data_IF_780772971504
#
_entry.id   IF_780772971504
#
_cell.length_a   1.000
_cell.length_b   1.000
_cell.length_c   1.000
_cell.angle_alpha   90.00
_cell.angle_beta   90.00
_cell.angle_gamma   90.00
#
_symmetry.space_group_name_H-M   'P 1'
#
loop_
_entity.id
_entity.type
_entity.pdbx_description
1 polymer ?
#
# COMPACT_ATOMS: atom_id res chain seq x y z
N UNK A 1 -15.08 -8.02 30.43
CA UNK A 1 -14.41 -6.85 31.78
C UNK A 1 -13.73 -6.11 30.92
N UNK A 2 -13.85 -4.69 31.57
CA UNK A 2 -13.79 -3.74 30.60
C UNK A 2 -12.41 -3.09 31.15
N UNK A 3 -11.54 -3.12 29.86
CA UNK A 3 -10.01 -2.62 30.38
C UNK A 3 -9.71 -1.49 30.78
N UNK A 4 -9.13 -1.23 31.91
CA UNK A 4 -8.59 0.41 32.64
C UNK A 4 -8.21 0.69 31.16
N UNK A 5 -8.16 2.03 30.89
CA UNK A 5 -7.38 2.97 29.93
C UNK A 5 -6.32 4.08 30.67
N UNK A 6 -5.27 3.95 29.86
CA UNK A 6 -4.17 4.70 30.26
C UNK A 6 -4.99 6.30 31.45
N UNK A 7 -3.77 6.67 31.97
CA UNK A 7 -4.41 7.57 32.84
C UNK A 7 -5.24 7.03 33.97
N UNK A 8 -5.74 5.99 33.73
CA UNK A 8 -6.73 5.23 35.45
C UNK A 8 -5.89 5.27 36.62
N UNK A 9 -6.35 5.34 38.04
CA UNK A 9 -6.32 5.20 39.35
C UNK A 9 -6.57 4.30 39.68
N UNK A 10 -5.74 3.32 40.38
CA UNK A 10 -5.87 2.30 41.08
C UNK A 10 -4.89 2.02 42.56
N UNK A 11 -5.22 1.70 43.28
CA UNK A 11 -5.08 0.95 44.70
C UNK A 11 -4.38 -0.54 44.48
N UNK A 12 -3.10 -0.99 44.62
CA UNK A 12 -2.86 -2.24 44.81
C UNK A 12 -2.71 -2.70 45.84
N UNK A 13 -2.60 -3.81 46.80
CA UNK A 13 -2.52 -4.32 47.78
C UNK A 13 -1.45 -4.42 48.20
N UNK A 14 -0.40 -4.46 47.75
CA UNK A 14 0.65 -4.35 48.19
C UNK A 14 1.62 -3.06 47.80
N UNK A 15 1.59 -2.48 46.92
CA UNK A 15 2.00 -1.38 46.56
C UNK A 15 1.34 0.13 46.12
N UNK A 16 -0.12 -0.26 47.39
CA UNK A 16 -0.78 1.22 47.45
C UNK A 16 -0.98 1.72 45.91
N UNK A 17 -1.42 3.42 46.30
CA UNK A 17 -1.67 4.27 45.44
C UNK A 17 -1.32 4.40 43.64
N UNK A 18 -1.61 4.10 42.83
CA UNK A 18 -0.81 3.81 41.35
C UNK A 18 -1.64 4.15 40.23
N UNK A 19 -0.61 5.08 38.79
CA UNK A 19 -1.75 5.17 38.32
C UNK A 19 -1.14 4.39 36.52
N UNK A 20 -2.19 3.96 35.99
CA UNK A 20 -1.87 3.00 34.85
C UNK A 20 -1.06 4.74 33.82
N UNK A 21 0.08 3.42 33.47
CA UNK A 21 0.81 4.44 32.28
C UNK A 21 0.36 4.06 31.16
N UNK A 22 0.19 2.27 31.09
CA UNK A 22 0.54 1.62 29.62
C UNK A 22 -0.60 0.46 29.78
N UNK A 23 -1.42 -0.31 29.04
CA UNK A 23 -1.91 -1.76 29.05
C UNK A 23 -1.73 -2.15 27.61
N UNK A 24 -1.68 -3.35 27.62
CA UNK A 24 -2.16 -4.37 26.93
C UNK A 24 -3.17 -5.44 27.05
N UNK A 25 -3.13 -6.46 26.07
CA UNK A 25 -3.95 -7.91 26.21
C UNK A 25 -4.07 -8.23 27.33
N UNK A 26 -2.92 -8.21 28.22
CA UNK A 26 -2.67 -9.08 29.64
C UNK A 26 -2.10 -8.20 30.88
N UNK A 27 -1.56 -7.62 30.62
CA UNK A 27 -0.90 -6.76 31.49
C UNK A 27 -1.30 -5.29 31.71
N UNK A 28 -1.36 -4.53 32.99
CA UNK A 28 -1.39 -3.09 33.24
C UNK A 28 0.41 -2.59 33.41
N UNK A 29 0.67 -1.14 33.22
CA UNK A 29 1.96 -0.77 33.54
C UNK A 29 1.62 0.37 34.28
N UNK A 30 1.59 0.02 36.05
CA UNK A 30 1.65 1.15 36.93
C UNK A 30 2.79 1.87 37.28
N UNK A 31 2.71 3.19 37.59
CA UNK A 31 3.61 3.90 38.40
C UNK A 31 2.87 4.16 39.54
N UNK A 32 3.73 3.53 40.79
CA UNK A 32 3.41 3.75 42.17
C UNK A 32 4.43 4.65 42.98
N UNK A 33 4.07 5.00 43.80
CA UNK A 33 4.72 6.50 44.50
C UNK A 33 5.89 5.99 45.24
N UNK A 34 6.05 5.09 45.75
CA UNK A 34 6.88 4.70 46.30
C UNK A 34 8.44 3.57 45.61
N UNK A 35 7.53 2.55 44.76
CA UNK A 35 8.23 1.62 44.05
C UNK A 35 8.67 1.49 42.48
N UNK A 36 7.40 3.20 42.10
CA UNK A 36 8.14 3.41 40.58
C UNK A 36 7.18 2.41 39.67
N UNK A 37 7.92 2.60 38.55
CA UNK A 37 6.87 1.35 37.42
C UNK A 37 6.87 -0.02 37.48
N UNK A 38 5.73 -1.02 38.10
CA UNK A 38 5.40 -2.34 37.88
C UNK A 38 4.73 -2.66 37.12
N UNK A 39 4.73 -4.06 36.70
CA UNK A 39 3.65 -4.83 35.94
C UNK A 39 2.64 -5.64 36.70
N UNK A 40 1.31 -5.24 36.52
CA UNK A 40 0.32 -5.90 37.07
C UNK A 40 -0.26 -6.68 36.23
N UNK A 41 -0.97 -7.88 35.88
CA UNK A 41 -1.83 -8.76 35.53
C UNK A 41 -3.41 -7.99 35.70
N UNK A 42 -3.92 -8.18 34.66
CA UNK A 42 -5.32 -7.76 34.42
C UNK A 42 -6.32 -8.30 35.31
N UNK A 43 -6.24 -9.63 35.46
CA UNK A 43 -6.83 -10.54 36.18
C UNK A 43 -6.77 -10.15 37.47
N UNK A 44 -5.51 -9.32 38.18
CA UNK A 44 -4.76 -9.75 39.69
C UNK A 44 -5.87 -8.50 40.68
N UNK A 45 -6.20 -8.75 41.88
CA UNK A 45 -6.88 -8.19 42.37
C UNK A 45 -6.62 -7.12 43.13
N UNK A 46 -7.20 -5.69 42.59
CA UNK A 46 -7.19 -4.04 42.19
C UNK A 46 -7.88 -3.38 42.63
N UNK A 47 -7.94 -2.34 43.26
CA UNK A 47 -8.87 -1.68 43.86
C UNK A 47 -8.93 -0.13 42.82
N UNK A 48 -10.31 -0.43 42.10
CA UNK A 48 -10.37 0.67 41.19
C UNK A 48 -10.85 1.82 41.74
N UNK A 49 -10.08 3.33 41.89
CA UNK A 49 -10.39 4.52 42.03
C UNK A 49 -11.30 5.12 41.71
N UNK A 50 -10.28 5.17 40.19
CA UNK A 50 -11.18 6.23 38.85
C UNK A 50 -10.24 5.77 37.47
N UNK A 51 -11.68 4.85 36.65
CA UNK A 51 -11.54 4.07 35.72
C UNK A 51 -11.49 5.05 34.66
N UNK A 52 -10.09 5.70 33.88
CA UNK A 52 -10.85 6.30 32.89
C UNK A 52 -10.70 5.17 31.32
N UNK A 53 -12.37 5.03 30.61
CA UNK A 53 -12.63 4.16 29.70
C UNK A 53 -12.72 5.04 28.77
N UNK A 54 -11.21 5.17 28.30
CA UNK A 54 -10.69 5.82 27.19
C UNK A 54 -11.01 4.37 26.03
N UNK A 55 -11.03 4.25 24.54
CA UNK A 55 -10.98 3.45 23.72
C UNK A 55 -9.83 3.64 23.55
N UNK A 56 -9.15 2.42 24.29
CA UNK A 56 -7.81 2.32 23.72
C UNK A 56 -7.59 2.52 22.49
N UNK A 57 -6.95 3.07 21.42
CA UNK A 57 -6.00 3.91 20.53
C UNK A 57 -4.88 2.43 20.47
N UNK A 58 -5.28 0.86 20.01
CA UNK A 58 -5.14 -0.32 19.82
C UNK A 58 -4.92 0.33 18.11
N UNK A 59 -3.83 1.04 17.61
CA UNK A 59 -4.12 1.13 16.41
C UNK A 59 -4.26 -0.24 16.06
N UNK A 60 -5.31 -0.42 15.51
CA UNK A 60 -5.57 -1.71 15.00
C UNK A 60 -4.65 -2.41 13.95
N UNK A 61 -3.86 -3.39 14.01
CA UNK A 61 -2.67 -4.27 13.47
C UNK A 61 -3.33 -3.92 11.89
N UNK A 62 -4.68 -4.11 11.46
CA UNK A 62 -5.21 -4.07 10.02
C UNK A 62 -4.63 -2.75 9.99
N UNK A 63 -5.02 -1.27 10.75
CA UNK A 63 -4.76 -0.07 10.39
C UNK A 63 -3.02 -0.04 10.47
N UNK A 64 -2.42 -0.43 11.26
CA UNK A 64 -0.84 -0.55 10.99
C UNK A 64 -0.49 -1.10 9.67
N UNK A 65 -0.97 -2.49 9.42
CA UNK A 65 -0.43 -3.20 7.90
C UNK A 65 -1.02 -2.59 6.83
N UNK A 66 -2.39 -2.08 6.79
CA UNK A 66 -3.20 -0.94 5.29
C UNK A 66 -1.97 0.13 5.23
N UNK A 67 -1.53 0.61 6.37
CA UNK A 67 -0.92 2.15 6.28
C UNK A 67 0.31 1.86 5.77
N UNK A 68 0.81 0.65 5.93
CA UNK A 68 2.82 0.20 5.88
C UNK A 68 2.41 -0.21 4.24
N UNK A 69 1.84 -0.73 3.76
CA UNK A 69 0.89 -1.62 2.45
C UNK A 69 0.76 0.04 1.63
N UNK A 70 -0.08 0.38 1.79
CA UNK A 70 -0.50 2.16 1.39
C UNK A 70 1.31 2.43 0.92
N UNK A 71 2.38 2.44 2.24
CA UNK A 71 3.33 3.47 2.12
C UNK A 71 4.17 2.35 1.34
N UNK A 72 4.17 1.33 1.13
CA UNK A 72 5.02 0.84 0.42
C UNK A 72 4.40 0.82 -1.19
N UNK A 73 3.55 0.80 -1.33
CA UNK A 73 2.60 0.84 -2.58
C UNK A 73 2.76 2.54 -2.94
N UNK A 74 2.82 3.44 -2.10
CA UNK A 74 3.27 4.68 -2.69
C UNK A 74 4.92 5.06 -2.81
N UNK A 75 5.75 4.38 -1.85
CA UNK A 75 7.27 4.87 -2.12
C UNK A 75 7.73 3.36 -3.06
N UNK A 76 7.40 2.30 -3.11
CA UNK A 76 8.07 1.21 -3.83
C UNK A 76 7.98 1.32 -5.63
N UNK A 77 8.83 1.15 -6.38
CA UNK A 77 8.86 1.25 -7.85
C UNK A 77 8.05 -0.33 -7.37
N UNK A 78 7.47 -1.34 -6.66
CA UNK A 78 6.99 -2.70 -6.86
C UNK A 78 6.48 -2.63 -7.67
N UNK A 79 6.57 -2.64 -9.38
CA UNK A 79 6.19 -3.06 -10.22
C UNK A 79 5.03 -4.28 -9.87
N UNK A 80 3.66 -3.73 -10.14
CA UNK A 80 2.91 -4.88 -9.77
C UNK A 80 2.90 -6.76 -10.43
N UNK A 81 2.84 -7.34 -9.59
CA UNK A 81 3.58 -8.46 -10.46
C UNK A 81 2.64 -9.08 -11.45
N UNK A 82 2.74 -8.83 -13.03
CA UNK A 82 2.07 -9.01 -13.95
C UNK A 82 2.81 -10.39 -14.97
N UNK A 83 1.54 -10.97 -15.36
CA UNK A 83 1.91 -11.92 -15.74
C UNK A 83 1.55 -12.06 -16.83
N UNK A 84 2.41 -12.74 -18.38
CA UNK A 84 2.06 -12.82 -19.78
C UNK A 84 1.12 -13.71 -19.56
N UNK A 85 -0.02 -13.68 -20.93
CA UNK A 85 -1.09 -14.26 -20.84
C UNK A 85 -0.42 -15.80 -21.51
N UNK A 86 -0.92 -17.25 -21.09
CA UNK A 86 -0.78 -18.31 -21.35
C UNK A 86 -0.05 -18.86 -22.85
N UNK A 87 -0.40 -18.57 -23.78
CA UNK A 87 -0.45 -17.97 -25.03
C UNK A 87 1.04 -17.76 -25.99
N UNK A 88 1.71 -16.53 -25.07
CA UNK A 88 2.79 -16.23 -25.52
C UNK A 88 3.71 -16.79 -24.34
N UNK A 89 3.70 -17.38 -23.61
CA UNK A 89 4.86 -18.15 -22.54
C UNK A 89 5.90 -18.69 -23.79
N UNK A 90 7.11 -18.56 -23.07
CA UNK A 90 8.41 -19.28 -23.86
C UNK A 90 8.36 -18.47 -25.17
N UNK A 91 7.67 -17.74 -25.81
CA UNK A 91 7.55 -17.02 -27.48
C UNK A 91 8.46 -16.01 -27.59
N UNK A 92 8.91 -15.54 -28.73
CA UNK A 92 9.96 -14.71 -28.94
C UNK A 92 9.14 -13.80 -30.19
N UNK A 93 9.04 -12.50 -30.23
CA UNK A 93 9.35 -11.57 -31.07
C UNK A 93 10.15 -11.02 -31.95
N UNK A 94 9.52 -11.51 -33.68
CA UNK A 94 10.37 -11.18 -34.38
C UNK A 94 10.36 -9.88 -35.23
N UNK A 95 11.21 -9.10 -35.55
CA UNK A 95 11.55 -8.40 -36.41
C UNK A 95 11.96 -8.26 -37.50
N UNK A 96 11.33 -8.82 -38.68
CA UNK A 96 11.89 -8.72 -39.94
C UNK A 96 11.92 -8.04 -40.76
N UNK A 97 13.30 -7.01 -41.37
CA UNK A 97 13.41 -6.27 -42.01
C UNK A 97 12.91 -6.36 -43.61
N UNK A 98 12.21 -5.49 -44.40
CA UNK A 98 12.10 -5.79 -45.71
C UNK A 98 13.23 -6.04 -46.58
N UNK A 99 13.97 -5.34 -46.06
CA UNK A 99 15.75 -5.54 -47.10
C UNK A 99 15.98 -7.17 -46.72
N UNK A 100 15.63 -8.49 -47.54
CA UNK A 100 16.15 -10.08 -47.51
C UNK A 100 17.93 -9.89 -46.93
N UNK A 101 18.54 -8.82 -47.53
CA UNK A 101 19.79 -9.30 -47.00
C UNK A 101 20.56 -9.13 -45.32
N UNK A 102 18.99 -8.43 -44.98
CA UNK A 102 19.61 -8.27 -43.38
C UNK A 102 19.12 -9.22 -42.29
N UNK A 103 19.71 -9.67 -41.74
CA UNK A 103 19.30 -10.82 -40.75
C UNK A 103 17.83 -9.93 -39.44
N UNK A 104 16.96 -10.76 -39.60
CA UNK A 104 15.90 -10.73 -38.90
C UNK A 104 16.53 -10.29 -37.40
N UNK A 105 15.89 -9.87 -36.48
CA UNK A 105 16.01 -9.71 -35.08
C UNK A 105 15.35 -10.17 -34.06
N UNK A 106 15.76 -11.54 -33.31
CA UNK A 106 14.18 -12.22 -32.52
C UNK A 106 14.95 -11.46 -31.14
N UNK A 107 13.76 -11.13 -30.57
CA UNK A 107 12.95 -10.56 -28.98
C UNK A 107 12.65 -11.75 -28.15
N UNK A 108 13.14 -12.17 -27.14
CA UNK A 108 12.46 -12.77 -26.22
C UNK A 108 11.01 -12.22 -25.72
N UNK A 109 9.83 -13.02 -25.51
CA UNK A 109 8.58 -12.31 -25.47
C UNK A 109 8.32 -11.75 -24.08
N UNK A 110 8.82 -12.22 -23.22
CA UNK A 110 9.36 -12.15 -21.46
C UNK A 110 9.91 -10.67 -21.28
N UNK A 111 11.46 -10.58 -22.20
CA UNK A 111 12.01 -9.23 -22.16
C UNK A 111 11.00 -8.03 -22.92
N UNK A 112 10.06 -8.18 -23.74
CA UNK A 112 9.70 -7.52 -24.75
C UNK A 112 8.36 -7.05 -23.60
N UNK A 113 7.79 -7.87 -22.95
CA UNK A 113 6.36 -7.68 -22.28
C UNK A 113 6.91 -6.77 -21.08
N UNK A 114 8.19 -7.32 -20.12
CA UNK A 114 8.74 -6.40 -19.34
C UNK A 114 8.89 -5.01 -19.72
N UNK A 115 9.24 -4.17 -21.13
CA UNK A 115 9.52 -3.54 -21.11
C UNK A 115 8.30 -2.48 -21.58
N UNK A 116 6.97 -3.41 -21.92
CA UNK A 116 5.56 -3.08 -22.06
C UNK A 116 5.14 -2.91 -20.40
N UNK A 117 5.16 -3.53 -19.81
CA UNK A 117 4.52 -3.37 -18.18
C UNK A 117 5.46 -2.00 -17.68
N UNK A 118 7.22 -1.79 -17.92
CA UNK A 118 8.00 -0.67 -17.59
C UNK A 118 7.12 0.78 -18.42
N UNK A 119 6.24 0.26 -19.31
CA UNK A 119 5.64 1.70 -19.96
C UNK A 119 4.83 1.99 -19.25
N UNK A 120 3.53 1.30 -18.83
CA UNK A 120 2.62 1.38 -18.64
C UNK A 120 2.74 1.79 -16.77
N UNK A 121 3.87 0.98 -16.22
CA UNK A 121 3.81 2.04 -14.66
C UNK A 121 4.37 3.45 -14.79
N UNK A 122 5.36 3.78 -15.40
CA UNK A 122 5.81 4.77 -15.54
C UNK A 122 4.68 6.02 -16.28
N UNK A 123 3.86 5.74 -17.29
CA UNK A 123 2.77 6.26 -17.52
C UNK A 123 1.53 6.71 -15.80
N UNK A 124 1.24 5.47 -15.56
CA UNK A 124 1.02 5.44 -14.25
C UNK A 124 1.44 6.63 -13.34
N UNK A 125 2.60 6.52 -12.87
CA UNK A 125 3.36 7.24 -12.04
C UNK A 125 3.02 8.65 -12.83
N UNK A 126 3.21 9.19 -14.06
CA UNK A 126 3.16 10.50 -14.51
C UNK A 126 1.57 11.12 -14.22
N UNK A 127 0.73 10.21 -14.38
CA UNK A 127 -0.37 10.79 -14.29
C UNK A 127 -0.91 11.38 -12.49
N UNK A 128 -0.39 9.81 -11.89
CA UNK A 128 -0.73 10.55 -10.32
C UNK A 128 0.60 12.17 -9.75
N UNK A 129 1.44 12.10 -10.73
CA UNK A 129 2.02 13.56 -10.49
C UNK A 129 1.18 14.36 -10.88
N UNK A 130 0.76 14.19 -12.17
CA UNK A 130 -0.24 15.52 -12.37
C UNK A 130 -1.10 15.45 -11.85
N UNK A 131 -1.71 14.30 -11.26
CA UNK A 131 -2.97 14.39 -10.33
C UNK A 131 -2.59 15.35 -9.08
N UNK A 132 -1.55 15.14 -8.45
CA UNK A 132 -0.87 15.62 -7.15
C UNK A 132 -0.41 17.01 -6.98
N UNK A 133 -0.28 17.52 -8.32
CA UNK A 133 0.59 18.45 -8.94
C UNK A 133 -0.11 19.60 -7.85
N UNK A 134 0.47 20.67 -7.27
CA UNK A 134 0.15 22.24 -6.23
C UNK A 134 0.25 23.03 -7.59
N UNK A 135 0.79 23.45 -8.65
CA UNK A 135 1.22 24.28 -9.41
C UNK A 135 0.54 24.20 -10.55
N UNK A 136 -0.18 23.02 -10.72
CA UNK A 136 -0.59 22.66 -12.43
C UNK A 136 -1.73 23.35 -12.00
N UNK A 137 -2.68 24.63 -12.93
CA UNK A 137 -4.07 24.79 -12.83
C UNK A 137 -5.31 23.67 -12.76
N UNK A 138 -6.32 23.98 -13.01
CA UNK A 138 -7.19 22.85 -13.17
C UNK A 138 -7.35 22.44 -14.73
N UNK A 139 -7.51 23.27 -15.44
CA UNK A 139 -7.69 23.45 -16.77
C UNK A 139 -6.07 22.50 -17.38
N UNK A 140 -4.96 22.89 -17.22
CA UNK A 140 -3.65 22.17 -17.75
C UNK A 140 -3.75 20.99 -17.48
N UNK A 141 -4.06 20.21 -15.92
CA UNK A 141 -4.46 18.79 -15.48
C UNK A 141 -5.60 18.15 -16.13
N UNK A 142 -6.56 18.96 -16.64
CA UNK A 142 -7.20 18.21 -17.45
C UNK A 142 -6.69 17.90 -19.05
N UNK A 143 -6.02 18.83 -19.25
CA UNK A 143 -5.70 18.81 -20.72
C UNK A 143 -4.39 17.33 -20.75
N UNK A 144 -3.70 17.61 -19.28
CA UNK A 144 -2.90 16.25 -19.62
C UNK A 144 -3.33 15.23 -18.87
N UNK A 145 -3.97 14.86 -18.34
CA UNK A 145 -4.82 13.96 -17.99
C UNK A 145 -5.75 13.05 -19.17
N UNK A 146 -6.14 14.01 -20.72
CA UNK A 146 -6.87 13.49 -21.61
C UNK A 146 -5.69 13.08 -22.75
N UNK A 147 -4.57 13.72 -22.39
CA UNK A 147 -3.09 13.58 -23.39
C UNK A 147 -2.89 11.73 -22.74
N UNK A 148 -2.78 11.64 -21.39
CA UNK A 148 -2.20 10.29 -20.78
C UNK A 148 -3.25 9.22 -21.11
N UNK A 149 -4.70 10.01 -21.00
CA UNK A 149 -5.46 9.27 -21.42
C UNK A 149 -5.60 8.53 -23.01
N UNK A 150 -5.19 9.14 -23.93
CA UNK A 150 -4.92 8.72 -25.37
C UNK A 150 -3.55 7.73 -25.48
N UNK A 151 -2.57 8.31 -24.73
CA UNK A 151 -1.64 7.09 -24.59
C UNK A 151 -2.06 6.18 -23.89
N UNK A 152 -2.80 5.80 -23.11
CA UNK A 152 -3.24 4.58 -22.90
C UNK A 152 -4.02 3.85 -24.14
N UNK A 153 -4.73 4.70 -24.78
CA UNK A 153 -5.25 4.13 -25.48
C UNK A 153 -4.23 3.57 -26.93
N UNK A 154 -3.82 4.45 -26.79
CA UNK A 154 -2.73 3.92 -28.17
C UNK A 154 -2.12 2.47 -27.66
N UNK A 155 -1.91 2.23 -26.74
CA UNK A 155 -0.91 1.34 -26.07
C UNK A 155 -2.45 -0.56 -25.72
N UNK A 156 -3.32 -0.10 -26.32
CA UNK A 156 -4.23 -0.83 -26.02
C UNK A 156 -4.17 -2.24 -27.37
N UNK A 157 -3.54 -2.33 -28.18
CA UNK A 157 -2.89 -3.67 -28.60
C UNK A 157 -2.29 -4.62 -28.38
N UNK A 158 -1.29 -4.05 -27.35
CA UNK A 158 -0.42 -4.99 -26.46
C UNK A 158 -1.59 -5.51 -24.80
N UNK A 159 -2.47 -5.22 -25.34
CA UNK A 159 -3.78 -6.29 -24.12
C UNK A 159 -3.56 -7.31 -24.22
N UNK A 160 -3.44 -8.12 -25.30
CA UNK A 160 -3.27 -9.47 -25.67
C UNK A 160 -2.30 -10.16 -24.95
N UNK A 161 -1.09 -9.19 -24.31
CA UNK A 161 -0.11 -10.45 -24.08
C UNK A 161 -0.67 -10.34 -21.91
N UNK A 162 -1.26 -9.74 -21.82
CA UNK A 162 -1.72 -9.32 -20.19
C UNK A 162 -2.50 -10.78 -20.08
N UNK A 163 -2.24 -11.45 -18.73
CA UNK A 163 -3.19 -12.63 -18.35
C UNK A 163 -4.19 -12.21 -17.90
N UNK A 164 -4.37 -10.83 -17.59
CA UNK A 164 -5.68 -10.24 -16.48
C UNK A 164 -6.14 -8.96 -16.82
N UNK A 165 -7.16 -8.90 -17.12
CA UNK A 165 -8.42 -7.74 -17.64
C UNK A 165 -8.03 -6.39 -16.89
N UNK A 166 -7.29 -6.57 -15.42
CA UNK A 166 -7.48 -5.31 -14.47
C UNK A 166 -5.88 -5.08 -15.11
N UNK A 167 -5.33 -5.39 -15.16
CA UNK A 167 -3.93 -5.13 -15.70
C UNK A 167 -3.85 -4.07 -17.42
N UNK A 168 -4.60 -4.30 -18.00
CA UNK A 168 -4.70 -3.97 -19.38
C UNK A 168 -5.09 -2.18 -19.50
N UNK A 169 -4.05 -1.80 -19.89
CA UNK A 169 -4.23 -0.30 -20.75
C UNK A 169 -6.03 -0.50 -21.04
N UNK A 170 -6.25 0.94 -20.27
CA UNK A 170 -7.34 1.42 -20.43
C UNK A 170 -7.35 3.06 -21.24
N UNK A 171 -7.75 3.06 -22.07
CA UNK A 171 -7.57 4.49 -22.59
C UNK A 171 -9.60 4.93 -23.36
N UNK A 172 -9.61 6.26 -23.62
CA UNK A 172 -10.63 6.48 -24.01
C UNK A 172 -11.33 5.70 -24.86
N UNK A 173 -12.52 5.14 -24.66
CA UNK A 173 -13.35 4.25 -25.96
C UNK A 173 -14.16 5.20 -26.98
N UNK A 174 -13.25 5.32 -27.76
CA UNK A 174 -13.71 6.13 -29.09
C UNK A 174 -15.04 5.53 -29.52
N UNK A 175 -16.16 5.97 -28.89
CA UNK A 175 -17.63 5.85 -29.21
C UNK A 175 -18.12 6.09 -31.13
#
# INVERSE_FOLDING_TARGET
MKILGIGSRINHPEFGFGVVTNVDSKNYWVTFQENGLETIEINSEIEIIEAIEDELDTVSFYEVESTLRNLLKQYSDISEVVHIADKWKGGKLILEPKDTNLASKEIPMDTFFNKIVMVRDRIRVMEQKVNASKTLDNQDKIDLQQYITRIYGSLTTFNVLFKLKNQHFSGVKSK
#
